data_IF_653998381100
#
_entry.id   IF_653998381100
#
_cell.length_a   1.000
_cell.length_b   1.000
_cell.length_c   1.000
_cell.angle_alpha   90.00
_cell.angle_beta   90.00
_cell.angle_gamma   90.00
#
_symmetry.space_group_name_H-M   'P 1'
#
loop_
_entity.id
_entity.type
_entity.pdbx_description
1 polymer ?
#
# COMPACT_ATOMS: atom_id res chain seq x y z
N UNK A 1 -25.22 2.88 -0.21
CA UNK A 1 -24.30 3.19 0.71
C UNK A 1 -23.58 2.34 1.21
N UNK A 2 -22.20 1.74 0.81
CA UNK A 2 -21.75 0.53 1.64
C UNK A 2 -20.56 1.45 2.59
N UNK A 3 -21.00 1.73 3.44
CA UNK A 3 -20.03 2.54 4.66
C UNK A 3 -18.96 1.22 5.10
N UNK A 4 -18.27 1.44 4.58
CA UNK A 4 -16.75 0.77 4.83
C UNK A 4 -16.44 1.14 6.15
N UNK A 5 -16.09 0.19 7.45
CA UNK A 5 -15.05 1.09 8.57
C UNK A 5 -14.24 1.74 8.48
N UNK A 6 -14.34 2.90 8.79
CA UNK A 6 -12.87 3.76 8.98
C UNK A 6 -12.14 3.89 9.97
N UNK A 7 -10.82 3.72 9.94
CA UNK A 7 -10.05 3.69 11.13
C UNK A 7 -8.65 4.08 10.11
N UNK A 8 -8.17 4.46 12.01
CA UNK A 8 -6.97 5.66 11.68
C UNK A 8 -5.68 4.13 11.39
N UNK A 9 -4.58 5.06 11.17
CA UNK A 9 -3.28 4.40 11.45
C UNK A 9 -2.93 3.81 12.21
N UNK A 10 -3.39 3.96 13.54
CA UNK A 10 -2.74 3.12 14.86
C UNK A 10 -4.13 2.07 14.86
N UNK A 11 -4.95 1.90 14.76
CA UNK A 11 -6.12 1.20 14.84
C UNK A 11 -5.83 -0.25 13.35
N UNK A 12 -5.60 0.51 12.72
CA UNK A 12 -5.03 -0.32 11.33
C UNK A 12 -3.82 -1.56 11.55
N UNK A 13 -3.15 -0.64 12.34
CA UNK A 13 -1.65 -1.37 12.60
C UNK A 13 -1.99 -2.91 13.62
N UNK A 14 -3.20 -2.14 14.81
CA UNK A 14 -3.41 -3.32 15.52
C UNK A 14 -3.94 -4.11 14.70
N UNK A 15 -5.07 -4.00 14.22
CA UNK A 15 -6.15 -5.14 13.17
C UNK A 15 -5.19 -5.79 12.11
N UNK A 16 -4.07 -5.36 11.49
CA UNK A 16 -3.41 -6.12 10.35
C UNK A 16 -2.83 -7.39 11.35
N UNK A 17 -2.15 -6.82 12.75
CA UNK A 17 -1.36 -7.80 13.47
C UNK A 17 -2.23 -9.36 13.97
N UNK A 18 -3.75 -8.57 14.49
CA UNK A 18 -4.60 -9.73 15.08
C UNK A 18 -4.82 -10.54 13.98
N UNK A 19 -5.02 -10.14 12.65
CA UNK A 19 -5.43 -10.72 11.46
C UNK A 19 -4.60 -12.29 11.30
N UNK A 20 -3.55 -11.10 10.88
CA UNK A 20 -1.76 -12.22 10.57
C UNK A 20 -2.21 -13.39 11.60
N UNK A 21 -2.37 -13.22 13.10
CA UNK A 21 -2.18 -14.28 13.96
C UNK A 21 -3.16 -15.09 13.78
N UNK A 22 -4.96 -14.56 13.18
CA UNK A 22 -5.86 -15.65 12.86
C UNK A 22 -6.20 -16.30 11.12
N UNK A 23 -5.35 -15.68 10.33
CA UNK A 23 -4.96 -16.09 9.26
C UNK A 23 -5.68 -15.70 8.41
N UNK A 24 -6.83 -14.30 8.73
CA UNK A 24 -7.34 -13.64 7.78
C UNK A 24 -6.49 -12.66 7.24
N UNK A 25 -7.11 -12.48 5.46
CA UNK A 25 -6.44 -11.31 4.94
C UNK A 25 -7.10 -10.19 5.37
N UNK A 26 -6.21 -8.81 4.81
CA UNK A 26 -7.15 -7.79 4.69
C UNK A 26 -7.15 -7.34 2.99
N UNK A 27 -8.58 -5.95 3.24
CA UNK A 27 -8.19 -5.08 2.20
C UNK A 27 -8.03 -3.58 2.93
N UNK A 28 -7.32 -2.58 2.19
CA UNK A 28 -6.65 -1.57 2.82
C UNK A 28 -7.30 -0.41 1.90
N UNK A 29 -8.33 0.22 2.02
CA UNK A 29 -9.02 1.38 0.87
C UNK A 29 -8.67 2.61 1.62
N UNK A 30 -8.77 3.24 0.44
CA UNK A 30 -8.33 4.99 0.75
C UNK A 30 -7.63 5.87 -0.17
N UNK A 31 -7.88 7.03 -0.27
CA UNK A 31 -7.29 7.92 -1.55
C UNK A 31 -5.89 7.48 -1.91
N UNK A 32 -5.40 8.31 -2.71
CA UNK A 32 -4.17 8.38 -3.00
C UNK A 32 -3.16 9.62 -1.79
N UNK A 33 -1.99 8.63 -1.75
CA UNK A 33 -0.82 9.29 -0.81
C UNK A 33 -1.67 8.92 0.39
N UNK A 34 -2.30 8.48 1.34
CA UNK A 34 -3.04 8.49 2.38
C UNK A 34 -1.83 7.87 3.18
N UNK A 35 -1.20 6.77 2.88
CA UNK A 35 0.21 5.78 3.92
C UNK A 35 -0.76 4.12 3.63
N UNK A 36 -1.11 4.04 2.68
CA UNK A 36 -1.70 2.61 2.90
C UNK A 36 -0.85 1.54 2.63
N UNK A 37 0.25 2.00 2.16
CA UNK A 37 1.83 1.34 1.60
C UNK A 37 2.42 1.49 2.85
N UNK A 38 2.45 2.05 3.17
CA UNK A 38 3.44 2.98 4.78
C UNK A 38 3.21 1.84 5.97
N UNK A 39 1.69 1.71 6.10
CA UNK A 39 1.36 1.26 7.21
C UNK A 39 1.97 -0.15 6.91
N UNK A 40 1.29 -1.20 6.53
CA UNK A 40 1.75 -2.34 6.35
C UNK A 40 3.66 -2.63 6.25
N UNK A 41 4.30 -1.65 6.10
CA UNK A 41 5.29 -1.41 6.34
C UNK A 41 6.00 -1.17 7.78
N UNK A 42 5.28 -0.28 8.18
CA UNK A 42 5.95 -0.71 10.17
C UNK A 42 5.17 -1.21 10.33
N UNK A 43 4.49 -2.16 10.53
CA UNK A 43 4.14 -3.42 10.79
C UNK A 43 5.13 -4.45 10.69
N UNK A 44 4.92 -4.55 9.92
CA UNK A 44 6.96 -5.37 9.32
C UNK A 44 7.78 -5.26 9.90
N UNK A 45 8.22 -4.03 10.19
CA UNK A 45 9.27 -3.38 10.81
C UNK A 45 9.43 -3.78 12.25
N UNK A 46 8.15 -3.21 13.03
CA UNK A 46 7.85 -3.39 14.12
C UNK A 46 7.58 -5.20 14.76
N UNK A 47 7.65 -5.97 13.85
CA UNK A 47 7.47 -7.65 14.13
C UNK A 47 8.60 -8.26 13.64
N UNK A 48 9.71 -7.19 12.94
CA UNK A 48 10.98 -7.10 12.51
C UNK A 48 10.48 -8.61 10.93
N UNK A 49 10.05 -8.28 10.46
CA UNK A 49 9.57 -9.38 9.44
C UNK A 49 9.80 -8.54 7.60
N UNK A 50 10.18 -9.25 6.92
CA UNK A 50 10.35 -8.97 5.47
C UNK A 50 8.73 -8.74 5.19
N UNK A 51 8.76 -7.15 4.03
CA UNK A 51 7.24 -7.33 3.41
C UNK A 51 7.82 -7.14 2.35
N UNK A 52 7.03 -7.82 1.33
CA UNK A 52 7.13 -8.33 -0.39
C UNK A 52 5.83 -7.57 -0.58
N UNK A 53 6.53 -6.10 -1.51
CA UNK A 53 5.17 -5.05 -1.84
C UNK A 53 4.83 -5.43 -3.72
N UNK A 54 4.17 -6.06 -3.79
CA UNK A 54 3.81 -6.32 -5.39
C UNK A 54 2.44 -5.30 -5.78
N UNK A 55 2.69 -4.41 -6.73
CA UNK A 55 2.30 -3.75 -7.47
C UNK A 55 1.06 -4.91 -8.55
N UNK A 56 -0.45 -4.66 -8.36
CA UNK A 56 -1.00 -6.10 -9.51
C UNK A 56 -1.37 -5.34 -10.69
N UNK A 57 -2.00 -3.67 -10.45
CA UNK A 57 -2.28 -3.23 -12.05
C UNK A 57 -0.59 -3.18 -12.90
N UNK A 58 0.93 -3.30 -12.34
CA UNK A 58 1.68 -3.98 -13.72
C UNK A 58 1.89 -4.98 -14.13
N UNK A 59 1.23 -6.14 -13.60
CA UNK A 59 1.05 -7.57 -14.07
C UNK A 59 0.11 -7.94 -15.05
N UNK A 60 0.52 -8.81 -15.99
CA UNK A 60 -0.81 -10.04 -16.41
C UNK A 60 -1.20 -10.97 -15.50
N UNK A 61 -2.19 -11.88 -16.17
CA UNK A 61 -2.73 -12.83 -15.18
C UNK A 61 -1.52 -13.90 -15.25
N UNK A 62 -0.63 -13.97 -16.80
CA UNK A 62 0.64 -14.71 -16.70
C UNK A 62 1.68 -14.93 -15.83
N UNK A 63 2.24 -13.50 -15.85
CA UNK A 63 3.10 -13.41 -14.88
C UNK A 63 2.62 -13.71 -13.10
N UNK A 64 0.84 -13.81 -12.69
CA UNK A 64 0.89 -14.83 -11.62
C UNK A 64 1.05 -15.72 -11.32
N UNK A 65 0.34 -16.35 -12.42
CA UNK A 65 0.16 -17.89 -12.24
C UNK A 65 1.47 -18.62 -12.88
N UNK A 66 2.22 -18.21 -13.79
CA UNK A 66 3.94 -18.44 -14.08
C UNK A 66 3.40 -18.73 -15.33
N UNK A 67 5.00 -19.36 -16.14
CA UNK A 67 5.16 -19.88 -17.27
C UNK A 67 4.36 -21.71 -17.15
N UNK A 68 3.41 -22.11 -17.96
CA UNK A 68 3.43 -23.43 -18.10
C UNK A 68 4.86 -24.00 -18.95
N UNK A 69 5.17 -25.52 -18.75
CA UNK A 69 6.02 -26.47 -19.39
C UNK A 69 5.34 -27.67 -18.81
N UNK A 70 5.59 -28.60 -20.11
CA UNK A 70 5.52 -29.74 -19.88
C UNK A 70 6.35 -30.28 -18.69
N UNK A 71 6.04 -31.61 -18.35
CA UNK A 71 7.21 -32.57 -17.57
C UNK A 71 6.21 -33.85 -17.66
N UNK A 72 7.27 -35.13 -17.35
CA UNK A 72 6.87 -36.23 -17.66
C UNK A 72 6.29 -36.76 -16.15
N UNK A 73 4.98 -37.29 -15.91
CA UNK A 73 4.72 -37.87 -14.32
C UNK A 73 4.80 -39.43 -14.22
N UNK A 74 6.12 -39.66 -13.26
CA UNK A 74 6.00 -41.10 -13.50
C UNK A 74 5.04 -41.82 -12.22
N UNK A 75 4.79 -41.04 -11.23
CA UNK A 75 3.29 -41.70 -10.77
C UNK A 75 2.56 -42.18 -11.16
N UNK A 76 2.04 -42.12 -12.27
CA UNK A 76 0.72 -42.95 -12.98
C UNK A 76 1.38 -45.02 -13.86
N UNK A 77 0.92 -45.88 -12.94
CA UNK A 77 1.16 -47.42 -13.26
C UNK A 77 1.20 -47.41 -14.60
N UNK A 78 0.63 -47.18 -15.60
CA UNK A 78 0.93 -47.33 -16.85
C UNK A 78 1.93 -46.52 -17.88
N UNK A 79 2.92 -46.18 -16.78
CA UNK A 79 3.87 -45.20 -17.78
C UNK A 79 4.10 -43.89 -17.73
N UNK A 80 4.65 -43.15 -17.70
CA UNK A 80 5.03 -41.73 -17.88
C UNK A 80 3.83 -40.74 -18.82
N UNK A 81 3.39 -40.11 -18.20
CA UNK A 81 1.99 -39.55 -18.87
C UNK A 81 2.66 -37.87 -18.47
N UNK A 82 2.44 -37.34 -20.10
CA UNK A 82 3.15 -35.52 -19.80
C UNK A 82 1.62 -35.20 -19.58
N UNK A 83 2.29 -34.33 -18.21
CA UNK A 83 1.64 -33.29 -17.75
C UNK A 83 1.70 -32.01 -17.59
N UNK A 84 1.21 -30.54 -17.90
CA UNK A 84 1.15 -29.35 -17.79
C UNK A 84 1.76 -29.32 -16.54
N UNK A 85 2.68 -28.66 -15.95
CA UNK A 85 3.17 -27.60 -14.64
C UNK A 85 3.12 -26.28 -14.83
N UNK A 86 3.13 -25.53 -13.88
CA UNK A 86 3.32 -23.98 -13.90
C UNK A 86 4.83 -23.50 -13.45
N UNK A 87 6.06 -23.09 -13.66
CA UNK A 87 7.00 -22.65 -13.26
C UNK A 87 6.14 -21.37 -12.54
N UNK A 88 6.17 -21.09 -10.88
CA UNK A 88 5.79 -20.06 -10.31
C UNK A 88 6.89 -18.89 -10.54
N UNK A 89 6.48 -17.59 -10.53
CA UNK A 89 7.16 -16.73 -10.87
C UNK A 89 7.82 -16.45 -9.27
N UNK A 90 9.36 -15.46 -9.44
CA UNK A 90 9.88 -15.39 -8.24
C UNK A 90 9.79 -14.27 -7.38
N UNK A 91 8.26 -13.42 -7.91
CA UNK A 91 7.81 -12.50 -6.98
C UNK A 91 7.32 -12.81 -6.03
N UNK A 92 6.77 -14.18 -6.10
CA UNK A 92 5.98 -14.92 -4.91
C UNK A 92 7.19 -15.01 -3.84
N UNK A 93 6.84 -14.80 -2.24
CA UNK A 93 7.82 -15.18 -1.33
C UNK A 93 7.82 -16.69 -1.01
N UNK A 94 9.17 -17.17 -0.88
CA UNK A 94 9.28 -18.49 -0.19
C UNK A 94 10.14 -18.45 0.83
N UNK A 95 10.03 -19.64 1.71
CA UNK A 95 11.40 -19.84 3.24
C UNK A 95 12.80 -19.83 2.90
N UNK A 96 13.06 -20.58 1.62
CA UNK A 96 14.37 -20.26 1.41
C UNK A 96 14.92 -18.65 0.77
N UNK A 97 14.22 -17.87 0.27
CA UNK A 97 14.52 -16.72 -0.18
C UNK A 97 14.14 -15.73 1.02
N UNK A 98 12.87 -15.56 1.45
CA UNK A 98 12.50 -14.77 2.28
C UNK A 98 12.27 -14.84 3.51
N UNK A 99 12.64 -15.91 4.20
CA UNK A 99 12.56 -16.41 4.78
C UNK A 99 11.39 -16.76 5.34
N UNK A 100 10.97 -17.41 6.81
CA UNK A 100 9.34 -18.28 6.90
C UNK A 100 8.23 -17.63 7.53
N UNK A 101 8.62 -16.14 7.72
CA UNK A 101 7.53 -15.25 8.15
C UNK A 101 7.55 -13.81 6.95
N UNK A 102 6.52 -13.50 6.93
CA UNK A 102 6.35 -12.13 6.29
C UNK A 102 5.47 -11.47 5.57
N UNK A 103 5.23 -10.14 5.46
CA UNK A 103 3.94 -9.90 4.64
C UNK A 103 3.99 -9.88 3.30
N UNK A 104 2.81 -10.01 2.48
CA UNK A 104 3.00 -10.08 1.14
C UNK A 104 2.16 -9.20 0.74
N UNK A 105 2.19 -7.97 0.67
CA UNK A 105 1.35 -7.22 -0.28
C UNK A 105 0.92 -6.91 -1.59
N UNK A 106 0.18 -7.23 -1.62
CA UNK A 106 -1.24 -6.62 -3.62
C UNK A 106 -1.12 -5.11 -3.56
N UNK A 107 -0.54 -4.29 -4.00
CA UNK A 107 -1.03 -3.35 -3.97
C UNK A 107 -1.88 -2.75 -5.53
N UNK A 108 -2.87 -1.68 -5.06
CA UNK A 108 -3.38 -1.06 -6.55
C UNK A 108 -3.77 -2.38 -7.29
N UNK A 109 -4.79 -3.49 -6.04
CA UNK A 109 -5.70 -4.45 -6.75
C UNK A 109 -6.52 -4.46 -7.55
N UNK A 110 -7.55 -2.95 -7.02
CA UNK A 110 -8.44 -3.00 -8.29
C UNK A 110 -8.49 -2.22 -9.25
N UNK A 111 -7.29 -1.83 -9.47
CA UNK A 111 -6.88 -1.08 -10.59
C UNK A 111 -6.58 -1.44 -11.56
N UNK A 112 -6.34 -3.19 -11.44
CA UNK A 112 -5.60 -4.24 -12.17
C UNK A 112 -6.57 -5.20 -12.90
N UNK A 113 -6.44 -5.48 -14.55
CA UNK A 113 -7.32 -6.03 -14.84
C UNK A 113 -7.97 -6.78 -14.17
N UNK A 114 -9.60 -7.40 -14.58
CA UNK A 114 -10.14 -8.32 -13.91
C UNK A 114 -9.62 -10.03 -13.76
N UNK A 115 -8.99 -10.00 -14.95
CA UNK A 115 -8.64 -11.23 -15.08
C UNK A 115 -6.91 -11.28 -14.43
N UNK A 116 -6.34 -10.42 -13.89
CA UNK A 116 -5.34 -10.30 -13.14
C UNK A 116 -5.48 -10.55 -11.50
N UNK A 117 -6.58 -9.70 -11.19
CA UNK A 117 -7.06 -9.88 -10.15
C UNK A 117 -7.92 -11.20 -9.67
N UNK A 118 -8.08 -11.42 -10.33
CA UNK A 118 -8.78 -13.14 -10.40
C UNK A 118 -7.69 -14.08 -10.02
N UNK A 119 -6.50 -14.05 -10.84
CA UNK A 119 -5.25 -14.74 -10.76
C UNK A 119 -4.71 -14.67 -8.64
N UNK A 120 -4.72 -13.05 -8.72
CA UNK A 120 -4.28 -12.96 -6.83
C UNK A 120 -5.82 -13.15 -6.01
N UNK A 121 -7.20 -13.20 -6.19
CA UNK A 121 -7.83 -13.83 -5.62
C UNK A 121 -8.18 -14.88 -5.06
N UNK A 122 -7.14 -16.32 -6.04
CA UNK A 122 -7.08 -18.01 -6.06
C UNK A 122 -6.25 -17.61 -4.59
N UNK A 123 -5.09 -16.71 -4.71
CA UNK A 123 -3.80 -17.02 -4.05
C UNK A 123 -4.31 -16.30 -2.39
N UNK A 124 -5.22 -15.18 -2.51
CA UNK A 124 -5.92 -14.97 -1.22
C UNK A 124 -6.80 -15.96 -0.26
N UNK A 125 -7.34 -16.81 -1.63
CA UNK A 125 -8.63 -17.27 -0.68
C UNK A 125 -8.14 -18.79 -0.28
N UNK A 126 -7.07 -19.22 -1.44
CA UNK A 126 -6.84 -20.79 -0.54
C UNK A 126 -4.96 -20.93 -0.98
N UNK A 127 -4.71 -19.53 -0.57
CA UNK A 127 -2.97 -19.94 -0.62
C UNK A 127 -2.19 -20.40 -1.61
N UNK A 128 -2.62 -20.64 -2.57
CA UNK A 128 -2.02 -21.23 -3.69
C UNK A 128 -2.61 -20.87 -5.17
N UNK A 129 -1.71 -20.54 -6.54
CA UNK A 129 -2.18 -19.77 -7.72
C UNK A 129 -0.79 -20.75 -8.35
N UNK A 130 -1.44 -21.60 -9.30
CA UNK A 130 -0.93 -22.66 -10.25
C UNK A 130 -0.47 -23.83 -9.10
N UNK A 131 1.54 -23.88 -9.70
CA UNK A 131 1.87 -24.87 -8.62
C UNK A 131 2.47 -24.21 -7.39
N UNK A 132 2.66 -22.43 -7.60
CA UNK A 132 2.65 -22.31 -6.04
C UNK A 132 1.67 -21.96 -5.07
N UNK A 133 2.69 -23.02 -3.54
CA UNK A 133 1.71 -22.49 -2.22
C UNK A 133 2.51 -21.60 -2.01
N UNK A 134 1.89 -20.44 -1.10
CA UNK A 134 2.37 -19.46 0.12
C UNK A 134 2.69 -20.42 1.46
N UNK A 135 3.96 -19.90 1.46
CA UNK A 135 4.36 -20.25 3.17
C UNK A 135 3.42 -20.44 3.99
N UNK A 136 3.44 -20.91 5.09
CA UNK A 136 2.31 -20.77 6.23
C UNK A 136 2.51 -19.29 7.28
N UNK A 137 3.93 -19.08 7.13
CA UNK A 137 4.12 -17.78 8.35
C UNK A 137 4.07 -16.77 7.43
N UNK A 138 3.61 -16.53 6.00
CA UNK A 138 3.27 -15.58 5.01
C UNK A 138 1.90 -15.28 5.35
N UNK A 139 1.23 -13.74 5.40
CA UNK A 139 0.16 -13.35 5.08
C UNK A 139 0.29 -12.34 4.61
N UNK A 140 -0.96 -12.60 3.68
CA UNK A 140 -1.11 -11.37 2.55
C UNK A 140 -2.15 -10.15 3.04
N UNK A 141 -1.76 -9.39 2.39
CA UNK A 141 -2.84 -7.92 2.38
C UNK A 141 -2.85 -7.41 0.88
N UNK A 142 -4.09 -6.63 0.71
CA UNK A 142 -4.25 -6.21 -0.25
C UNK A 142 -4.60 -4.50 -0.09
N UNK A 143 -4.39 -3.76 -0.98
CA UNK A 143 -4.69 -2.62 -1.21
C UNK A 143 -5.33 -1.71 -2.44
N UNK A 144 -6.25 -0.36 -2.32
CA UNK A 144 -6.48 0.03 -3.57
C UNK A 144 -6.87 1.47 -3.15
N UNK A 145 -7.29 2.36 -4.65
CA UNK A 145 -7.99 3.48 -4.04
C UNK A 145 -9.72 2.85 -4.28
N UNK A 146 -10.45 3.75 -3.57
CA UNK A 146 -11.48 3.36 -3.70
C UNK A 146 -12.05 4.19 -5.30
N UNK A 147 -13.27 3.24 -5.26
CA UNK A 147 -14.33 4.13 -6.99
C UNK A 147 -14.57 5.41 -7.05
N UNK A 148 -14.77 6.26 -5.75
CA UNK A 148 -14.64 7.63 -5.75
C UNK A 148 -13.42 8.34 -5.62
N UNK A 149 -11.97 7.80 -5.87
CA UNK A 149 -10.85 8.38 -6.13
C UNK A 149 -11.02 8.73 -7.34
N UNK A 150 -11.31 8.64 -8.30
CA UNK A 150 -11.44 9.50 -9.53
C UNK A 150 -10.83 8.16 -10.57
N UNK A 151 -9.80 6.94 -10.06
CA UNK A 151 -8.91 5.86 -10.44
C UNK A 151 -9.68 5.15 -11.82
N UNK A 152 -9.53 4.56 -12.77
CA UNK A 152 -9.95 3.87 -13.44
C UNK A 152 -9.90 2.25 -12.30
N UNK A 153 -10.84 1.82 -11.31
CA UNK A 153 -11.04 0.95 -10.45
C UNK A 153 -12.21 -0.24 -11.26
N UNK A 154 -11.91 -1.38 -11.15
CA UNK A 154 -12.59 -2.34 -11.15
C UNK A 154 -13.30 -2.83 -9.98
N UNK A 155 -14.45 -2.95 -10.06
CA UNK A 155 -15.34 -3.75 -8.97
C UNK A 155 -15.26 -5.12 -9.13
N UNK A 156 -14.53 -5.17 -7.26
CA UNK A 156 -13.78 -6.47 -7.33
C UNK A 156 -15.24 -7.47 -7.22
N UNK A 157 -15.03 -8.72 -7.16
CA UNK A 157 -16.28 -9.56 -7.29
C UNK A 157 -16.84 -10.50 -5.86
N UNK A 158 -17.86 -10.11 -5.98
CA UNK A 158 -18.75 -10.87 -4.26
C UNK A 158 -17.98 -11.98 -3.96
N UNK A 159 -17.56 -12.41 -4.11
CA UNK A 159 -17.32 -14.00 -3.39
C UNK A 159 -15.74 -13.42 -3.01
N UNK A 160 -14.87 -12.55 -3.66
CA UNK A 160 -13.76 -12.10 -2.65
C UNK A 160 -14.36 -11.14 -1.87
N UNK A 161 -14.62 -10.11 -2.33
CA UNK A 161 -15.47 -8.94 -1.08
C UNK A 161 -15.79 -9.59 0.52
N UNK A 162 -16.23 -10.91 0.40
CA UNK A 162 -16.69 -11.57 1.66
C UNK A 162 -15.40 -12.49 2.19
N UNK A 163 -14.11 -12.49 1.16
CA UNK A 163 -12.78 -13.25 2.00
C UNK A 163 -12.27 -12.61 2.62
N UNK A 164 -12.09 -10.84 2.61
CA UNK A 164 -11.29 -10.25 3.22
C UNK A 164 -11.77 -9.19 4.33
N UNK A 165 -11.14 -8.96 5.14
CA UNK A 165 -11.60 -7.91 6.34
C UNK A 165 -11.31 -6.59 5.41
N UNK A 166 -12.28 -5.47 5.44
CA UNK A 166 -12.06 -4.39 4.41
C UNK A 166 -12.17 -3.32 5.66
N UNK A 167 -10.88 -2.20 5.17
CA UNK A 167 -10.60 -1.37 6.51
C UNK A 167 -10.46 0.10 5.29
N UNK A 168 -11.09 1.45 5.47
CA UNK A 168 -10.98 2.38 5.03
C UNK A 168 -9.82 3.26 5.94
N UNK A 169 -8.78 3.43 5.09
CA UNK A 169 -8.29 4.12 5.88
C UNK A 169 -7.99 5.87 5.81
N UNK A 170 -8.45 6.21 7.11
CA UNK A 170 -8.21 7.88 7.32
C UNK A 170 -7.49 8.68 8.01
N UNK A 171 -7.56 9.89 7.25
CA UNK A 171 -6.16 10.53 7.70
C UNK A 171 -6.32 10.90 9.43
N UNK A 172 -5.25 10.65 10.03
CA UNK A 172 -5.23 10.68 11.39
C UNK A 172 -3.91 12.08 11.73
N UNK A 173 -4.45 13.42 12.35
CA UNK A 173 -3.24 13.73 12.38
C UNK A 173 -2.50 13.27 13.94
N UNK A 174 -2.83 12.90 14.75
CA UNK A 174 -2.44 12.40 15.85
C UNK A 174 -1.18 11.21 15.60
N UNK A 175 -2.00 10.04 14.52
CA UNK A 175 -1.22 9.41 14.17
C UNK A 175 -0.09 9.65 13.37
N UNK A 176 -0.10 11.02 12.26
CA UNK A 176 0.92 11.49 11.81
C UNK A 176 1.88 11.92 12.30
N UNK A 177 1.53 12.60 13.61
CA UNK A 177 2.48 13.17 14.32
C UNK A 177 3.16 12.59 15.12
N UNK A 178 2.81 11.34 15.83
CA UNK A 178 3.40 10.42 15.92
C UNK A 178 4.65 9.92 15.27
N UNK A 179 4.29 9.64 13.70
CA UNK A 179 4.71 9.15 12.70
C UNK A 179 6.27 10.01 12.68
N UNK A 180 5.48 11.69 12.51
CA UNK A 180 6.34 12.56 12.32
C UNK A 180 7.62 12.56 13.38
N UNK A 181 7.52 12.22 14.55
CA UNK A 181 8.21 12.46 15.44
C UNK A 181 9.30 11.74 15.61
N UNK A 182 9.02 10.75 15.33
CA UNK A 182 9.75 9.08 14.89
C UNK A 182 10.90 9.09 13.81
N UNK A 183 10.24 9.61 12.79
CA UNK A 183 10.90 9.91 11.27
C UNK A 183 11.69 11.19 11.69
N UNK A 184 11.97 11.97 12.40
CA UNK A 184 12.71 13.25 12.57
C UNK A 184 11.90 14.31 11.57
N UNK A 185 10.51 14.33 11.45
CA UNK A 185 10.33 15.86 10.03
C UNK A 185 10.48 16.47 11.07
N UNK A 186 10.69 17.37 10.03
CA UNK A 186 11.27 18.91 10.23
C UNK A 186 10.06 19.67 11.54
N UNK A 187 10.22 20.11 12.41
CA UNK A 187 9.50 20.52 13.49
C UNK A 187 8.80 21.96 12.96
N UNK A 188 9.19 22.90 11.83
CA UNK A 188 7.95 23.62 11.59
C UNK A 188 7.01 23.02 10.44
N UNK A 189 6.91 22.12 9.75
CA UNK A 189 5.92 21.44 9.20
C UNK A 189 5.45 20.80 9.93
N UNK A 190 5.77 19.76 11.24
CA UNK A 190 4.58 19.13 12.34
C UNK A 190 3.86 20.22 12.78
N UNK A 191 4.57 21.76 13.27
CA UNK A 191 3.78 22.44 13.90
C UNK A 191 2.55 23.04 12.60
N UNK A 192 3.19 23.65 11.20
CA UNK A 192 2.16 23.81 10.71
C UNK A 192 1.04 22.55 10.33
N UNK A 193 0.93 21.75 10.00
CA UNK A 193 -0.01 20.39 10.50
C UNK A 193 -0.89 20.50 11.23
N UNK A 194 -0.31 20.86 13.04
CA UNK A 194 -1.31 21.12 13.86
C UNK A 194 -1.93 22.08 13.74
N UNK A 195 -1.63 23.77 13.00
CA UNK A 195 -2.19 24.63 13.16
C UNK A 195 -3.32 24.58 12.14
N UNK A 196 -3.05 23.79 10.58
CA UNK A 196 -3.93 23.66 9.97
C UNK A 196 -4.21 22.17 9.48
N UNK A 197 -4.77 21.46 10.34
CA UNK A 197 -5.18 19.96 10.49
C UNK A 197 -6.08 19.27 9.04
N UNK A 198 -6.26 20.20 8.63
CA UNK A 198 -7.37 20.05 7.64
C UNK A 198 -6.22 20.09 5.70
N UNK A 199 -5.04 20.25 5.91
CA UNK A 199 -4.06 20.43 4.88
C UNK A 199 -3.42 19.06 5.05
N UNK A 200 -3.29 17.96 6.09
CA UNK A 200 -2.55 17.06 6.38
C UNK A 200 -3.49 16.25 5.09
N UNK A 201 -4.67 16.17 4.78
CA UNK A 201 -5.10 15.38 3.64
C UNK A 201 -5.88 15.93 2.97
N UNK A 202 -6.19 16.88 1.96
CA UNK A 202 -7.53 17.32 0.94
C UNK A 202 -6.81 17.07 -0.61
N UNK A 203 -7.51 16.12 -0.68
CA UNK A 203 -7.67 15.07 -2.30
C UNK A 203 -8.63 15.79 -3.25
N UNK A 204 -7.87 16.82 -4.42
CA UNK A 204 -9.18 16.79 -5.18
C UNK A 204 -8.38 16.13 -6.47
N UNK A 205 -9.28 15.77 -7.02
CA UNK A 205 -9.36 14.84 -8.06
C UNK A 205 -8.80 15.98 -9.60
N UNK A 206 -9.05 16.74 -9.89
CA UNK A 206 -9.01 17.79 -10.80
C UNK A 206 -7.70 18.54 -10.62
N UNK A 207 -7.28 18.22 -9.56
CA UNK A 207 -5.71 18.82 -9.07
C UNK A 207 -4.53 17.88 -9.50
N UNK A 208 -3.00 18.18 -9.93
CA UNK A 208 -1.81 17.13 -10.29
C UNK A 208 -1.26 17.57 -8.96
N UNK A 209 -1.45 18.34 -8.26
CA UNK A 209 -0.52 18.26 -6.79
C UNK A 209 -1.50 19.09 -5.80
N UNK A 210 -1.90 18.05 -4.78
CA UNK A 210 -2.63 18.09 -3.51
C UNK A 210 -2.09 17.84 -2.19
N UNK A 211 -2.33 18.49 -0.92
CA UNK A 211 -1.85 17.89 0.21
C UNK A 211 -2.53 16.62 0.38
N UNK A 212 -1.56 15.60 0.47
CA UNK A 212 -1.56 14.35 1.08
C UNK A 212 -0.03 14.22 2.16
N UNK A 213 -0.58 13.14 2.73
CA UNK A 213 0.99 12.74 4.05
C UNK A 213 2.50 12.42 2.92
N UNK A 214 1.82 11.85 1.97
CA UNK A 214 3.16 11.35 1.09
C UNK A 214 3.63 12.65 0.09
N UNK A 215 2.89 13.78 -0.34
CA UNK A 215 3.07 14.71 -0.78
C UNK A 215 3.85 15.78 0.22
N UNK A 216 3.30 15.75 2.13
CA UNK A 216 4.12 16.80 2.47
C UNK A 216 5.58 16.07 3.16
N UNK A 217 5.33 14.48 3.13
CA UNK A 217 6.71 13.80 3.09
C UNK A 217 7.85 14.90 2.06
N UNK A 218 7.57 14.50 0.51
CA UNK A 218 8.36 15.29 -0.01
C UNK A 218 8.90 16.58 0.45
N UNK A 219 7.84 17.37 0.88
CA UNK A 219 8.17 18.61 1.22
C UNK A 219 8.99 18.60 2.35
N UNK A 220 9.20 17.72 3.36
CA UNK A 220 10.12 17.36 4.12
C UNK A 220 11.35 17.13 3.89
N UNK A 221 11.54 16.33 2.72
CA UNK A 221 12.75 16.00 2.19
C UNK A 221 13.58 17.15 1.83
N UNK A 222 12.40 18.07 1.02
CA UNK A 222 12.68 19.30 -0.02
C UNK A 222 13.71 20.02 1.00
N UNK A 223 12.98 20.71 2.38
CA UNK A 223 13.37 21.25 3.44
C UNK A 223 14.90 20.96 4.03
N UNK A 224 14.96 19.67 3.73
CA UNK A 224 16.45 19.29 4.35
C UNK A 224 17.11 19.73 3.52
N UNK A 225 17.24 19.71 2.15
CA UNK A 225 17.90 20.35 1.46
C UNK A 225 18.26 21.90 1.36
N UNK A 226 17.69 22.61 1.89
CA UNK A 226 17.58 24.15 2.22
C UNK A 226 17.68 24.37 2.99
N UNK A 227 19.27 25.15 3.08
CA UNK A 227 20.17 26.12 4.38
C UNK A 227 19.27 27.20 4.84
N UNK A 228 18.19 27.65 3.57
CA UNK A 228 17.57 29.15 3.94
C UNK A 228 16.54 28.95 3.21
N UNK A 229 15.11 29.22 4.51
CA UNK A 229 13.52 29.36 3.89
C UNK A 229 13.23 30.58 2.99
N UNK A 230 14.17 31.48 3.30
CA UNK A 230 14.00 32.80 2.03
C UNK A 230 14.00 32.19 0.63
N UNK A 231 14.51 30.90 0.12
CA UNK A 231 14.83 30.98 -0.83
C UNK A 231 13.55 30.84 -1.66
N UNK A 232 13.30 31.49 -2.77
CA UNK A 232 12.24 31.84 -3.86
C UNK A 232 12.09 30.35 -4.48
N UNK A 233 12.90 29.35 -4.79
CA UNK A 233 12.89 28.47 -5.53
C UNK A 233 12.51 27.37 -4.18
N UNK A 234 12.26 27.03 -2.97
CA UNK A 234 11.50 26.78 -2.27
C UNK A 234 10.13 26.57 -2.21
N UNK A 235 9.63 27.82 -2.36
CA UNK A 235 7.97 27.85 -3.11
C UNK A 235 8.04 27.42 -4.14
N UNK A 236 8.34 27.20 -5.20
CA UNK A 236 8.27 26.13 -6.18
C UNK A 236 8.70 24.31 -5.65
N UNK A 237 9.59 24.13 -5.07
CA UNK A 237 9.71 22.75 -4.45
C UNK A 237 8.27 22.66 -3.58
N UNK A 238 7.68 23.33 -2.66
CA UNK A 238 6.64 23.01 -2.01
C UNK A 238 5.07 22.99 -2.96
N UNK A 239 5.19 23.72 -3.69
CA UNK A 239 3.99 24.23 -5.04
C UNK A 239 3.92 22.48 -5.47
N UNK A 240 5.40 22.16 -6.21
CA UNK A 240 5.22 21.04 -6.93
C UNK A 240 4.18 20.19 -6.10
N UNK A 241 4.59 20.18 -5.01
CA UNK A 241 4.19 18.92 -4.69
C UNK A 241 2.99 18.76 -3.48
N UNK A 242 2.30 19.92 -3.60
CA UNK A 242 0.87 20.24 -2.60
C UNK A 242 0.07 21.25 -3.00
N UNK A 243 0.38 22.12 -4.05
CA UNK A 243 0.06 22.80 -4.56
C UNK A 243 0.15 24.18 -4.27
N UNK A 244 -0.48 25.28 -5.03
CA UNK A 244 -0.02 26.70 -4.63
C UNK A 244 -0.18 27.44 -3.54
N UNK A 245 -1.91 26.89 -3.14
CA UNK A 245 -2.10 27.39 -2.32
C UNK A 245 -1.07 27.33 -0.69
N UNK A 246 -1.75 25.71 -0.65
CA UNK A 246 -0.78 25.17 0.21
C UNK A 246 0.96 25.34 0.72
N UNK A 247 1.33 25.82 -0.27
CA UNK A 247 2.57 26.38 -0.13
C UNK A 247 2.73 27.25 0.24
N UNK A 248 2.15 28.29 0.11
CA UNK A 248 2.17 29.93 0.01
C UNK A 248 1.45 30.04 1.65
N UNK A 249 0.61 29.25 2.48
CA UNK A 249 0.16 29.32 4.01
C UNK A 249 1.57 28.34 4.33
N UNK A 250 2.46 27.71 4.09
CA UNK A 250 3.54 27.14 4.99
C UNK A 250 4.28 27.79 5.18
N UNK A 251 4.88 28.26 4.00
CA UNK A 251 5.92 29.77 4.09
C UNK A 251 5.99 30.95 4.62
N UNK A 252 4.13 31.08 4.87
CA UNK A 252 3.88 32.81 5.22
C UNK A 252 3.69 32.09 6.96
N UNK A 253 3.63 30.93 7.37
CA UNK A 253 3.90 30.68 9.01
C UNK A 253 4.81 30.26 9.34
N UNK A 254 5.85 29.79 8.22
CA UNK A 254 7.07 29.70 8.64
C UNK A 254 8.05 30.65 8.93
N UNK A 255 7.98 31.85 8.27
CA UNK A 255 8.43 33.44 8.21
C UNK A 255 8.15 34.33 9.34
N UNK A 256 6.65 33.20 10.14
CA UNK A 256 6.35 34.57 11.31
C UNK A 256 6.51 34.00 12.49
N UNK A 257 7.46 32.73 12.14
CA UNK A 257 8.23 31.75 13.27
C UNK A 257 9.77 31.78 13.39
N UNK A 258 9.87 32.40 13.11
CA UNK A 258 11.43 32.61 12.66
C UNK A 258 11.90 34.24 13.29
#
# INVERSE_FOLDING_TARGET
DTTMQTVTATVLKQEIRDNMRIGLNNMIWGGPGIGKSEIPQQVANELNIPLLDFRANLFDPVDVRGIPYTRDDLSVASGAMKITSWAPPDIFPSEETHGPRGLFMIDELPTAPPATQNAFLQLLLTRQVGNYKMPDGWSCLAAGNRLTDGASVYQMPSPVRNRLMHYELEPSLDAWCEWALKNEVNTTLVSFMRYRPNLLYSFKADEYAFPTPRSWSFVDKRLRLTKNIDDSRLFFGIAGAVGTGPAGEFLALSLIHI
#
